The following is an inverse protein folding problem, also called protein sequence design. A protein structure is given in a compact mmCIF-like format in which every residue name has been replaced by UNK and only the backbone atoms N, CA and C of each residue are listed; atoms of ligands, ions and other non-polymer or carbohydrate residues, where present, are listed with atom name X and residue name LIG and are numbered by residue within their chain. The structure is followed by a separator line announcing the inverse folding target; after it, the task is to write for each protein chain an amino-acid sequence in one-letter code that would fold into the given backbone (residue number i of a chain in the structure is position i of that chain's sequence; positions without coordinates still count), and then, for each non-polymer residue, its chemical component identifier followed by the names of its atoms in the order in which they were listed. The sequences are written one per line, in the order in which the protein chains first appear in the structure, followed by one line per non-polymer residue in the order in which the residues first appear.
data_IF_251025321359
#
_entry.id   IF_251025321359
#
_cell.length_a   1.000
_cell.length_b   1.000
_cell.length_c   1.000
_cell.angle_alpha   90.00
_cell.angle_beta   90.00
_cell.angle_gamma   90.00
#
_symmetry.space_group_name_H-M   'P 1'
#
loop_
_entity.id
_entity.type
_entity.pdbx_description
1 polymer ?
#
# COMPACT_ATOMS: atom_id res chain seq x y z
N UNK A 1 -87.56 2.05 -61.10
CA UNK A 1 -85.87 1.76 -61.04
C UNK A 1 -85.46 2.66 -60.85
N UNK A 2 -84.82 3.51 -59.85
CA UNK A 2 -84.31 3.74 -59.64
C UNK A 2 -83.22 4.79 -59.56
N UNK A 3 -83.28 5.33 -58.12
CA UNK A 3 -82.28 6.80 -57.84
C UNK A 3 -81.24 6.83 -57.46
N UNK A 4 -80.48 7.16 -57.48
CA UNK A 4 -79.02 7.19 -56.90
C UNK A 4 -79.25 7.82 -55.34
N UNK A 5 -78.39 6.88 -54.44
CA UNK A 5 -78.11 8.02 -52.71
C UNK A 5 -77.13 8.43 -53.07
N UNK A 6 -76.82 9.25 -52.37
CA UNK A 6 -75.42 10.05 -51.90
C UNK A 6 -74.76 9.67 -50.86
N UNK A 7 -73.38 9.37 -51.00
CA UNK A 7 -72.30 8.85 -50.47
C UNK A 7 -71.78 10.10 -48.96
N UNK A 8 -72.04 9.85 -47.68
CA UNK A 8 -71.80 10.55 -47.02
C UNK A 8 -70.11 10.17 -46.55
N UNK A 9 -69.67 11.07 -46.53
CA UNK A 9 -67.86 11.09 -46.50
C UNK A 9 -67.72 10.49 -44.85
N UNK A 10 -67.49 9.56 -44.38
CA UNK A 10 -66.93 9.27 -42.69
C UNK A 10 -65.39 10.07 -43.12
N UNK A 11 -65.07 10.71 -41.86
CA UNK A 11 -64.19 10.93 -41.45
C UNK A 11 -63.59 10.02 -40.84
N UNK A 12 -62.61 9.07 -41.10
CA UNK A 12 -61.84 8.26 -39.96
C UNK A 12 -60.73 8.83 -39.03
N UNK A 13 -60.87 8.93 -38.04
CA UNK A 13 -60.28 9.54 -36.67
C UNK A 13 -58.69 8.82 -37.11
N UNK A 14 -57.56 10.24 -37.27
CA UNK A 14 -55.96 9.77 -37.20
C UNK A 14 -55.76 9.24 -36.04
N UNK A 15 -55.54 7.89 -35.94
CA UNK A 15 -54.62 7.31 -34.27
C UNK A 15 -53.19 7.79 -34.06
N UNK A 16 -53.49 8.36 -33.43
CA UNK A 16 -52.19 8.90 -32.86
C UNK A 16 -51.14 8.23 -32.32
N UNK A 17 -50.18 7.84 -32.97
CA UNK A 17 -49.04 6.92 -32.68
C UNK A 17 -48.31 7.74 -31.57
N UNK A 18 -48.83 7.19 -30.48
CA UNK A 18 -48.28 7.56 -29.28
C UNK A 18 -46.93 6.50 -28.87
N UNK A 19 -45.46 7.18 -29.30
CA UNK A 19 -44.24 6.68 -29.30
C UNK A 19 -44.26 6.43 -27.65
N UNK A 20 -44.05 5.00 -26.94
CA UNK A 20 -43.49 4.64 -25.33
C UNK A 20 -42.33 5.29 -25.44
N UNK A 21 -42.31 6.42 -24.73
CA UNK A 21 -40.45 6.54 -24.42
C UNK A 21 -40.00 5.66 -23.52
N UNK A 22 -39.67 4.77 -24.08
CA UNK A 22 -38.69 3.98 -22.79
C UNK A 22 -37.52 4.70 -21.87
N UNK A 23 -38.17 4.47 -20.88
CA UNK A 23 -37.10 5.15 -19.71
C UNK A 23 -35.69 4.04 -20.08
N UNK A 24 -34.65 4.84 -20.77
CA UNK A 24 -33.14 4.36 -21.31
C UNK A 24 -32.68 4.27 -19.79
N UNK A 25 -32.98 2.86 -19.26
CA UNK A 25 -32.37 2.40 -18.07
C UNK A 25 -30.87 3.21 -18.13
N UNK A 26 -30.71 4.39 -17.51
CA UNK A 26 -28.47 4.90 -17.77
C UNK A 26 -27.80 4.02 -17.59
N UNK A 27 -26.93 3.25 -17.64
CA UNK A 27 -26.19 2.44 -17.57
C UNK A 27 -25.51 2.47 -15.93
N UNK A 28 -25.25 2.13 -14.95
CA UNK A 28 -24.83 2.80 -13.72
C UNK A 28 -23.68 3.54 -13.56
N UNK A 29 -24.10 4.94 -13.49
CA UNK A 29 -22.58 5.30 -13.52
C UNK A 29 -21.14 5.05 -12.33
N UNK A 30 -21.51 3.93 -12.11
CA UNK A 30 -20.68 3.51 -11.08
C UNK A 30 -20.18 1.87 -11.11
N UNK A 31 -19.60 1.20 -11.69
CA UNK A 31 -19.28 -0.04 -11.56
C UNK A 31 -18.61 -0.74 -10.48
N UNK A 32 -19.42 -1.43 -9.78
CA UNK A 32 -18.44 -1.94 -8.33
C UNK A 32 -17.40 -2.84 -8.56
N UNK A 33 -16.16 -1.98 -8.19
CA UNK A 33 -15.07 -2.07 -7.90
C UNK A 33 -14.77 -4.24 -8.17
N UNK A 34 -14.30 -4.59 -9.11
CA UNK A 34 -13.95 -5.88 -8.83
C UNK A 34 -12.21 -6.38 -8.44
N UNK A 35 -12.56 -7.52 -7.43
CA UNK A 35 -11.50 -7.43 -6.87
C UNK A 35 -10.56 -8.27 -7.77
N UNK A 36 -9.68 -7.63 -8.06
CA UNK A 36 -8.18 -8.13 -8.93
C UNK A 36 -7.43 -9.12 -8.11
N UNK A 37 -7.24 -10.18 -8.11
CA UNK A 37 -6.08 -11.11 -7.70
C UNK A 37 -5.03 -11.41 -8.71
N UNK A 38 -4.07 -10.90 -8.26
CA UNK A 38 -2.52 -10.78 -8.86
C UNK A 38 -2.25 -12.04 -8.97
N UNK A 39 -1.60 -12.82 -9.83
CA UNK A 39 -0.67 -14.23 -10.02
C UNK A 39 0.73 -13.80 -9.91
N UNK A 40 1.30 -14.74 -9.15
CA UNK A 40 2.80 -14.70 -8.77
C UNK A 40 3.23 -14.94 -9.95
N UNK A 41 4.44 -14.34 -10.59
CA UNK A 41 5.70 -14.53 -11.17
C UNK A 41 6.44 -15.42 -10.97
N UNK A 42 7.41 -16.35 -11.66
CA UNK A 42 8.43 -16.66 -11.20
C UNK A 42 9.39 -16.33 -12.64
N UNK A 43 10.53 -16.13 -12.35
CA UNK A 43 11.82 -15.50 -13.06
C UNK A 43 13.17 -15.34 -12.47
N UNK A 44 14.19 -14.79 -13.38
CA UNK A 44 15.82 -14.41 -12.76
C UNK A 44 15.16 -13.26 -12.14
N UNK A 45 14.64 -12.23 -12.85
CA UNK A 45 13.95 -10.37 -12.79
C UNK A 45 13.32 -10.89 -11.29
N UNK A 46 12.65 -11.58 -10.78
CA UNK A 46 11.54 -11.82 -10.26
C UNK A 46 12.42 -11.98 -8.42
N UNK A 47 13.66 -13.17 -8.97
CA UNK A 47 14.18 -13.20 -7.78
C UNK A 47 15.54 -12.15 -7.83
N UNK A 48 15.52 -11.01 -8.64
CA UNK A 48 16.72 -10.21 -8.62
C UNK A 48 15.52 -8.88 -7.37
N UNK A 49 14.28 -8.92 -7.27
CA UNK A 49 13.15 -8.33 -7.00
C UNK A 49 13.27 -8.48 -5.24
N UNK A 50 12.89 -10.05 -4.91
CA UNK A 50 13.13 -10.24 -3.44
C UNK A 50 14.53 -10.55 -3.27
N UNK A 51 15.63 -10.51 -3.97
CA UNK A 51 16.87 -9.85 -3.09
C UNK A 51 17.03 -8.38 -2.56
N UNK A 52 16.43 -7.58 -3.88
CA UNK A 52 16.12 -6.41 -3.16
C UNK A 52 15.16 -5.83 -2.21
N UNK A 53 14.07 -6.68 -1.98
CA UNK A 53 12.88 -6.06 -1.11
C UNK A 53 14.38 -7.32 0.44
N UNK A 54 14.60 -8.25 0.47
CA UNK A 54 15.64 -8.73 1.52
C UNK A 54 16.37 -7.95 1.57
N UNK A 55 17.55 -7.02 0.88
CA UNK A 55 18.24 -5.89 1.36
C UNK A 55 17.66 -4.53 2.18
N UNK A 56 17.17 -4.05 1.55
CA UNK A 56 15.95 -2.94 2.03
C UNK A 56 15.62 -3.14 3.08
N UNK A 57 14.86 -4.22 3.52
CA UNK A 57 14.54 -4.49 4.72
C UNK A 57 15.37 -4.78 5.76
N UNK A 58 16.54 -5.87 5.53
CA UNK A 58 17.45 -6.06 6.41
C UNK A 58 17.85 -4.86 6.98
N UNK A 59 18.29 -3.87 6.01
CA UNK A 59 19.17 -2.54 5.91
C UNK A 59 18.02 -1.39 7.20
N UNK A 60 16.82 -1.43 6.38
CA UNK A 60 15.69 -0.64 7.42
C UNK A 60 15.62 -1.15 9.32
N UNK A 61 15.40 -2.28 8.88
CA UNK A 61 15.01 -2.95 10.62
C UNK A 61 16.24 -3.36 10.73
N UNK A 62 17.53 -3.57 10.38
CA UNK A 62 18.95 -3.73 11.06
C UNK A 62 19.81 -2.33 11.41
N UNK A 63 19.44 -1.29 10.88
CA UNK A 63 20.30 0.14 11.01
C UNK A 63 20.22 0.58 12.33
N UNK A 64 18.71 0.57 13.15
CA UNK A 64 18.69 0.71 14.24
C UNK A 64 18.93 0.10 15.04
N UNK A 65 18.97 -1.36 15.33
CA UNK A 65 19.89 -2.04 16.36
C UNK A 65 21.70 -2.17 16.38
N UNK A 66 21.85 -1.54 15.25
CA UNK A 66 23.50 -1.69 15.27
C UNK A 66 23.67 -0.31 16.47
N UNK A 67 24.92 -1.00 17.15
CA UNK A 67 25.15 0.25 17.68
C UNK A 67 26.85 0.91 17.63
N UNK A 68 26.97 1.66 17.61
CA UNK A 68 28.40 2.32 17.35
C UNK A 68 28.99 3.27 18.18
N UNK A 69 29.91 2.29 19.06
CA UNK A 69 30.34 2.76 19.85
C UNK A 69 29.28 2.80 21.82
N UNK A 70 28.74 3.84 22.22
CA UNK A 70 27.88 3.64 23.36
C UNK A 70 26.35 3.90 22.86
N UNK A 71 26.81 4.44 21.27
CA UNK A 71 25.13 5.07 20.85
C UNK A 71 24.95 4.25 19.70
N UNK A 72 23.54 4.37 19.32
CA UNK A 72 22.61 4.09 18.31
C UNK A 72 23.11 4.45 17.04
N UNK A 73 23.81 3.91 16.14
CA UNK A 73 24.52 4.33 14.55
C UNK A 73 23.65 4.82 14.24
N UNK A 74 22.10 5.16 14.00
CA UNK A 74 21.59 5.96 13.12
C UNK A 74 20.58 6.39 14.39
N UNK A 75 20.28 7.98 14.41
CA UNK A 75 19.85 8.21 15.17
C UNK A 75 19.41 9.43 14.98
N UNK A 76 18.17 9.87 14.94
CA UNK A 76 17.59 11.35 14.15
C UNK A 76 16.75 12.07 16.05
N UNK A 77 17.94 12.71 16.37
CA UNK A 77 17.44 13.30 17.59
C UNK A 77 16.63 14.96 17.82
N UNK A 78 15.42 14.49 17.45
CA UNK A 78 14.89 16.10 17.43
C UNK A 78 14.85 16.62 18.51
N UNK A 79 14.60 16.34 19.71
CA UNK A 79 14.56 16.92 20.94
C UNK A 79 16.00 17.59 21.00
N UNK A 80 17.21 16.64 21.29
CA UNK A 80 18.42 17.77 20.94
C UNK A 80 18.70 18.35 20.01
N UNK A 81 17.73 18.44 18.91
CA UNK A 81 18.32 18.87 17.35
C UNK A 81 19.14 18.16 16.97
N UNK A 82 19.87 17.06 16.82
CA UNK A 82 21.43 15.96 16.81
C UNK A 82 20.87 15.10 15.69
N UNK A 83 21.68 15.21 14.30
CA UNK A 83 21.34 14.06 13.41
C UNK A 83 22.93 13.29 14.18
N UNK A 84 22.84 11.86 14.72
CA UNK A 84 23.85 10.80 14.92
C UNK A 84 23.41 10.36 13.20
N UNK A 85 25.09 10.05 12.80
CA UNK A 85 25.00 8.84 11.41
C UNK A 85 26.90 8.32 11.56
N UNK A 86 26.38 7.42 12.20
CA UNK A 86 27.33 6.57 12.53
C UNK A 86 28.52 7.00 13.83
N UNK A 87 29.77 7.48 13.14
CA UNK A 87 31.03 8.41 13.59
C UNK A 87 30.32 9.82 13.49
N UNK A 88 29.77 10.43 12.49
CA UNK A 88 29.34 11.67 12.16
C UNK A 88 28.23 12.14 13.26
N UNK A 89 28.48 13.56 13.58
CA UNK A 89 27.53 14.33 14.44
C UNK A 89 27.32 15.32 13.64
N UNK A 90 26.13 15.94 13.32
CA UNK A 90 25.57 16.82 12.76
C UNK A 90 24.91 17.73 13.88
N UNK A 91 25.43 18.76 13.94
CA UNK A 91 24.57 19.84 14.66
C UNK A 91 23.76 20.44 13.61
N UNK A 92 22.72 21.43 14.37
CA UNK A 92 22.07 22.22 13.25
C UNK A 92 22.65 23.48 12.76
N UNK A 93 24.07 24.10 12.91
CA UNK A 93 24.97 24.59 12.33
C UNK A 93 25.32 23.91 11.10
N UNK A 94 25.79 22.38 11.12
CA UNK A 94 25.97 21.74 9.90
C UNK A 94 24.89 21.47 9.50
N UNK A 95 23.59 21.96 9.16
CA UNK A 95 22.61 21.49 8.02
C UNK A 95 22.63 21.47 6.91
N UNK A 96 23.87 22.66 6.68
CA UNK A 96 24.38 23.02 4.87
C UNK A 96 24.75 21.45 4.72
N UNK A 97 26.03 20.85 5.54
CA UNK A 97 26.24 19.51 4.65
C UNK A 97 25.50 18.61 4.34
N UNK A 98 24.09 18.43 5.56
CA UNK A 98 23.09 17.64 5.12
C UNK A 98 22.33 17.97 3.90
N UNK A 99 21.93 19.33 3.52
CA UNK A 99 21.08 19.75 2.31
C UNK A 99 22.34 19.48 1.54
N UNK A 100 23.60 19.60 0.87
CA UNK A 100 24.38 19.21 0.18
C UNK A 100 23.84 17.60 -0.18
N UNK A 101 24.54 16.89 1.09
CA UNK A 101 24.15 15.21 0.99
C UNK A 101 22.40 15.06 0.25
N UNK A 102 21.67 15.89 0.53
CA UNK A 102 20.21 15.63 0.14
C UNK A 102 20.14 16.10 -1.25
N UNK A 103 20.95 17.16 -1.78
CA UNK A 103 21.09 17.26 -3.11
C UNK A 103 21.45 16.34 -4.31
N UNK A 104 22.56 15.98 -3.43
CA UNK A 104 23.67 14.91 -4.20
C UNK A 104 22.86 13.09 -4.13
N UNK A 105 22.49 13.00 -3.11
CA UNK A 105 20.86 11.81 -3.20
C UNK A 105 20.08 11.87 -4.02
N UNK A 106 19.28 13.31 -4.79
CA UNK A 106 18.38 13.63 -5.32
C UNK A 106 18.58 13.25 -6.39
N UNK A 107 19.71 14.01 -7.05
CA UNK A 107 20.32 14.16 -8.14
C UNK A 107 21.40 12.68 -8.69
N UNK A 108 21.12 11.66 -7.75
CA UNK A 108 22.15 10.53 -7.85
C UNK A 108 20.61 10.23 -7.88
N UNK A 109 19.59 9.59 -7.48
CA UNK A 109 18.00 8.96 -7.70
C UNK A 109 17.77 9.59 -9.22
N UNK A 110 17.75 11.23 -9.22
CA UNK A 110 17.40 11.49 -11.23
C UNK A 110 18.03 10.99 -12.20
N UNK A 111 19.36 11.21 -11.50
CA UNK A 111 20.43 10.01 -12.73
C UNK A 111 20.55 8.79 -13.00
N UNK A 112 20.37 8.20 -11.96
CA UNK A 112 19.70 6.53 -12.14
C UNK A 112 18.54 6.66 -12.48
N UNK A 113 17.35 7.22 -12.14
CA UNK A 113 16.49 7.14 -13.11
C UNK A 113 15.91 7.36 -14.64
N UNK A 114 16.94 8.67 -14.94
CA UNK A 114 17.11 8.68 -16.25
C UNK A 114 18.11 8.02 -17.03
N UNK A 115 18.98 7.15 -16.67
CA UNK A 115 19.66 6.37 -17.20
C UNK A 115 19.07 4.50 -17.51
N UNK A 116 18.73 4.35 -16.13
CA UNK A 116 18.19 3.00 -15.99
C UNK A 116 16.65 3.27 -16.08
N UNK A 117 16.25 4.00 -16.22
CA UNK A 117 14.72 4.17 -16.27
C UNK A 117 13.74 3.59 -14.68
N UNK A 118 12.54 2.77 -15.05
CA UNK A 118 11.83 2.64 -13.90
C UNK A 118 12.35 1.55 -12.44
N UNK A 119 14.24 0.91 -12.77
CA UNK A 119 14.25 -0.08 -11.99
C UNK A 119 14.49 0.65 -10.55
N UNK A 120 14.55 1.94 -9.77
CA UNK A 120 14.13 2.19 -9.00
C UNK A 120 12.91 1.94 -8.12
N UNK A 121 11.89 2.11 -8.90
CA UNK A 121 10.61 2.13 -8.53
C UNK A 121 10.06 0.96 -8.82
N UNK A 122 10.73 -0.10 -9.65
CA UNK A 122 10.30 -1.54 -9.42
C UNK A 122 11.00 -2.52 -8.41
N UNK A 123 11.96 -2.06 -7.94
CA UNK A 123 12.78 -3.04 -6.82
C UNK A 123 12.90 -2.47 -5.83
N UNK A 124 13.13 -1.07 -5.60
CA UNK A 124 13.33 -0.47 -4.20
C UNK A 124 12.34 0.48 -3.46
N UNK A 125 11.48 1.06 -4.57
CA UNK A 125 10.39 1.86 -3.85
C UNK A 125 9.60 1.13 -3.05
N UNK A 126 9.60 1.72 -1.74
CA UNK A 126 8.68 1.32 -0.47
C UNK A 126 7.47 1.06 -0.73
N UNK A 127 6.90 1.97 -1.56
CA UNK A 127 5.33 1.13 -2.07
C UNK A 127 5.09 -0.29 -2.50
N UNK A 128 6.22 -0.46 -3.22
CA UNK A 128 6.53 -1.96 -4.44
C UNK A 128 6.84 -2.94 -3.24
N UNK A 129 8.11 -2.55 -2.72
CA UNK A 129 8.70 -3.29 -1.11
C UNK A 129 7.80 -4.21 -0.46
N UNK A 130 6.41 -3.37 0.16
CA UNK A 130 5.80 -3.35 1.12
C UNK A 130 4.40 -4.07 0.47
N UNK A 131 4.02 -4.04 -0.79
CA UNK A 131 3.06 -4.30 -1.64
C UNK A 131 3.61 -5.89 -1.93
N UNK A 132 4.63 -6.33 -2.31
CA UNK A 132 5.55 -7.55 -2.68
C UNK A 132 5.47 -8.05 -1.40
N UNK A 133 5.60 -7.37 -0.03
CA UNK A 133 5.77 -8.59 1.13
C UNK A 133 4.14 -8.87 1.69
N UNK A 134 3.29 -8.00 1.17
CA UNK A 134 1.92 -8.54 1.99
C UNK A 134 1.14 -9.47 0.62
N UNK A 135 1.23 -9.04 -0.46
CA UNK A 135 0.90 -9.98 -1.82
C UNK A 135 1.48 -11.63 -1.34
N UNK A 136 2.87 -11.49 -0.91
CA UNK A 136 3.21 -12.88 -0.33
C UNK A 136 2.74 -13.27 0.81
N UNK A 137 2.67 -12.90 1.90
CA UNK A 137 2.46 -13.45 3.23
C UNK A 137 0.85 -13.79 2.88
N UNK A 138 0.13 -12.75 1.70
CA UNK A 138 -1.67 -13.68 1.36
C UNK A 138 -1.32 -14.64 0.64
N UNK A 139 -0.18 -14.80 -0.45
CA UNK A 139 0.16 -16.10 -0.99
C UNK A 139 0.24 -17.05 0.09
N UNK A 140 0.48 -16.78 1.13
CA UNK A 140 1.68 -18.08 2.00
C UNK A 140 0.18 -18.19 3.02
N UNK A 141 -0.85 -17.55 3.54
CA UNK A 141 -2.00 -17.75 4.02
C UNK A 141 -3.62 -18.67 3.41
N UNK A 142 -3.24 -17.63 2.00
CA UNK A 142 -4.60 -18.10 1.65
C UNK A 142 -4.20 -18.85 -0.01
N UNK A 143 -3.36 -18.60 -0.18
CA UNK A 143 -3.08 -19.72 -1.35
C UNK A 143 -2.76 -19.17 -2.40
N UNK A 144 -2.49 -19.73 -3.86
CA UNK A 144 -2.28 -19.31 -5.42
C UNK A 144 -3.73 -18.65 -5.33
N UNK A 145 -3.53 -17.84 -6.49
CA UNK A 145 -5.03 -17.20 -7.47
C UNK A 145 -6.22 -18.04 -7.46
N UNK A 146 -6.03 -19.17 -8.06
CA UNK A 146 -6.94 -20.30 -7.65
C UNK A 146 -8.14 -20.39 -6.56
N UNK A 147 -6.86 -20.48 -5.27
CA UNK A 147 -7.47 -20.81 -3.93
C UNK A 147 -8.17 -19.65 -3.55
N UNK A 148 -7.54 -18.75 -3.95
CA UNK A 148 -8.18 -17.20 -3.56
C UNK A 148 -9.20 -16.89 -3.72
N UNK A 149 -9.40 -17.67 -5.26
CA UNK A 149 -10.94 -17.11 -6.01
C UNK A 149 -12.17 -17.90 -5.09
N UNK A 150 -11.33 -19.45 -5.30
CA UNK A 150 -12.46 -20.42 -4.37
C UNK A 150 -12.61 -20.10 -2.86
N UNK A 151 -11.42 -19.30 -2.73
CA UNK A 151 -12.30 -18.37 -1.25
C UNK A 151 -13.25 -17.90 -0.89
N UNK A 152 -12.98 -16.68 -1.95
CA UNK A 152 -13.83 -15.71 -2.04
C UNK A 152 -15.37 -15.96 -2.66
N UNK A 153 -15.75 -17.12 -3.50
CA UNK A 153 -17.06 -17.38 -3.62
C UNK A 153 -17.30 -18.32 -2.63
N UNK A 154 -16.47 -18.83 -1.76
CA UNK A 154 -17.05 -20.01 -0.95
C UNK A 154 -18.08 -19.19 0.30
N UNK A 155 -18.79 -20.11 0.62
CA UNK A 155 -19.72 -19.08 2.21
C UNK A 155 -18.99 -18.90 3.22
N UNK A 156 -19.08 -18.39 4.34
CA UNK A 156 -18.55 -18.39 5.96
C UNK A 156 -18.44 -19.44 6.21
N UNK A 157 -17.20 -20.20 5.87
CA UNK A 157 -17.27 -21.76 6.93
C UNK A 157 -15.34 -21.16 7.53
N UNK A 158 -15.29 -22.03 8.36
CA UNK A 158 -14.44 -21.73 9.78
C UNK A 158 -12.97 -21.92 9.34
N UNK A 159 -12.65 -22.49 7.80
CA UNK A 159 -11.10 -22.36 6.89
C UNK A 159 -11.32 -20.83 6.22
N UNK A 160 -12.68 -20.53 5.89
CA UNK A 160 -12.42 -19.02 5.73
C UNK A 160 -12.21 -17.66 6.56
N UNK A 161 -12.71 -17.96 7.54
CA UNK A 161 -12.36 -17.32 8.56
C UNK A 161 -10.84 -16.84 8.94
N UNK A 162 -10.63 -18.37 9.70
CA UNK A 162 -9.09 -18.63 9.66
C UNK A 162 -8.04 -18.36 8.92
N UNK A 163 -8.28 -18.62 7.44
CA UNK A 163 -7.21 -18.20 6.42
C UNK A 163 -7.30 -16.59 6.66
N UNK A 164 -8.52 -15.91 6.39
CA UNK A 164 -8.82 -14.41 6.44
C UNK A 164 -8.05 -13.70 7.72
N UNK A 165 -8.38 -14.02 9.01
CA UNK A 165 -7.79 -13.79 10.15
C UNK A 165 -6.32 -13.68 10.11
N UNK A 166 -5.65 -15.09 9.70
CA UNK A 166 -4.48 -15.02 9.61
C UNK A 166 -3.74 -14.04 8.72
N UNK A 167 -4.61 -14.38 7.17
CA UNK A 167 -3.64 -12.97 6.73
C UNK A 167 -4.13 -11.26 7.54
N UNK A 168 -4.84 -11.06 7.87
CA UNK A 168 -5.08 -9.77 8.77
C UNK A 168 -3.95 -9.64 9.60
N UNK A 169 -3.79 -10.50 10.65
CA UNK A 169 -3.01 -10.97 11.30
C UNK A 169 -1.43 -10.72 11.16
N UNK A 170 -0.79 -11.34 9.99
CA UNK A 170 0.36 -11.28 8.97
C UNK A 170 0.40 -9.42 9.05
N UNK A 171 -0.13 -9.37 8.25
CA UNK A 171 -0.25 -7.69 7.75
C UNK A 171 -0.19 -6.69 8.74
N UNK A 172 -1.21 -6.73 10.12
CA UNK A 172 -1.06 -5.95 11.13
C UNK A 172 0.30 -6.06 12.07
N UNK A 173 1.00 -7.26 11.77
CA UNK A 173 1.94 -7.58 12.61
C UNK A 173 3.61 -6.73 11.93
N UNK A 174 3.26 -7.36 10.22
CA UNK A 174 4.18 -6.61 9.77
C UNK A 174 4.10 -4.76 9.74
N UNK A 175 2.77 -4.34 9.91
CA UNK A 175 2.87 -3.23 9.85
C UNK A 175 2.92 -2.07 10.97
N UNK A 176 2.67 -3.05 12.04
CA UNK A 176 3.17 -2.41 13.56
C UNK A 176 4.51 -2.45 13.12
N UNK A 177 5.20 -3.75 13.03
CA UNK A 177 7.02 -4.17 13.11
C UNK A 177 7.44 -2.38 12.36
N UNK A 178 6.62 -2.32 11.24
CA UNK A 178 7.08 -0.89 10.50
C UNK A 178 7.08 -0.31 11.37
N UNK A 179 6.22 0.33 12.09
CA UNK A 179 5.83 1.32 12.66
C UNK A 179 6.94 1.49 13.55
N UNK A 180 6.69 0.36 14.59
CA UNK A 180 7.68 0.38 15.56
C UNK A 180 9.26 0.97 15.36
N UNK A 181 10.11 0.22 14.24
CA UNK A 181 11.03 0.21 13.71
C UNK A 181 11.36 1.65 13.53
N UNK A 182 10.21 2.58 12.58
CA UNK A 182 9.96 3.98 11.83
C UNK A 182 10.59 5.11 13.04
N UNK A 183 9.88 4.41 14.39
CA UNK A 183 9.60 5.81 15.78
C UNK A 183 11.51 5.65 16.12
N UNK A 184 11.91 4.07 16.00
CA UNK A 184 13.11 3.93 16.65
C UNK A 184 14.49 4.16 15.82
N UNK A 185 14.00 5.33 14.53
CA UNK A 185 14.84 6.23 14.18
C UNK A 185 15.08 7.19 14.61
N UNK A 186 14.37 7.62 15.79
CA UNK A 186 13.88 8.89 16.07
C UNK A 186 14.25 8.67 17.62
N UNK A 187 13.93 7.67 18.31
CA UNK A 187 14.08 7.32 19.79
C UNK A 187 14.78 6.26 20.18
N UNK A 188 15.68 6.28 20.75
CA UNK A 188 16.65 5.07 21.05
C UNK A 188 16.17 3.64 21.02
N UNK A 189 16.42 2.63 19.89
CA UNK A 189 15.37 1.74 19.97
C UNK A 189 15.46 0.56 21.11
N UNK A 190 16.53 0.35 21.42
CA UNK A 190 16.00 -0.60 23.22
C UNK A 190 15.67 0.19 23.92
N UNK A 191 16.10 1.44 24.52
CA UNK A 191 14.99 2.26 24.91
C UNK A 191 13.36 2.24 24.83
N UNK A 192 13.09 2.44 23.64
CA UNK A 192 11.55 2.74 23.04
C UNK A 192 11.09 0.78 23.09
N UNK A 193 11.43 -0.27 22.75
CA UNK A 193 11.24 -1.48 23.23
C UNK A 193 10.64 -1.32 24.44
N UNK A 194 11.67 -1.07 25.76
CA UNK A 194 11.24 -1.13 26.79
C UNK A 194 10.12 -0.50 27.11
N UNK A 195 9.90 0.55 27.14
CA UNK A 195 9.07 1.29 27.14
C UNK A 195 7.64 0.79 26.61
N UNK A 196 7.58 0.12 25.70
CA UNK A 196 6.40 0.10 24.59
C UNK A 196 6.30 -1.58 25.21
N UNK A 197 7.03 -2.38 25.82
CA UNK A 197 6.56 -3.33 26.86
C UNK A 197 5.95 -3.17 27.88
N UNK A 198 6.52 -1.79 28.43
CA UNK A 198 6.09 -1.26 29.63
C UNK A 198 4.87 -0.33 29.68
N UNK A 199 4.16 -0.47 28.40
CA UNK A 199 2.96 0.48 28.19
C UNK A 199 3.17 2.06 28.36
N UNK A 200 4.64 2.51 28.97
CA UNK A 200 5.08 3.69 28.67
C UNK A 200 5.40 4.49 27.67
N UNK A 201 4.92 5.84 27.37
CA UNK A 201 5.40 6.79 26.37
C UNK A 201 3.78 6.81 25.37
N UNK A 202 2.85 7.32 26.08
CA UNK A 202 1.91 7.43 25.20
C UNK A 202 1.81 7.63 23.97
N UNK A 203 3.06 8.28 23.70
CA UNK A 203 3.24 9.45 22.42
C UNK A 203 4.35 8.74 21.42
N UNK A 204 5.08 7.57 21.88
CA UNK A 204 5.61 6.82 20.85
C UNK A 204 4.82 5.91 20.47
N UNK A 205 3.61 5.61 21.70
CA UNK A 205 3.00 4.23 21.24
C UNK A 205 1.73 4.62 20.18
N UNK A 206 1.58 5.81 20.27
CA UNK A 206 1.10 6.90 19.31
C UNK A 206 1.32 6.69 18.10
N UNK A 207 2.51 7.39 17.83
CA UNK A 207 3.68 7.04 16.60
C UNK A 207 3.17 5.84 15.63
N UNK A 208 3.60 4.65 16.68
CA UNK A 208 3.95 3.82 16.44
C UNK A 208 2.54 2.82 15.72
N UNK A 209 1.56 3.26 16.19
CA UNK A 209 -0.07 3.01 15.67
C UNK A 209 0.37 3.80 14.39
N UNK A 210 0.12 4.86 14.48
CA UNK A 210 0.08 5.69 13.07
C UNK A 210 0.85 5.81 11.90
N UNK A 211 2.02 5.20 12.38
CA UNK A 211 2.70 4.74 11.39
C UNK A 211 2.15 3.00 10.40
N UNK A 212 2.15 2.50 11.86
CA UNK A 212 1.34 1.26 11.20
C UNK A 212 0.14 0.64 10.29
N UNK A 213 -0.54 2.17 11.39
CA UNK A 213 -2.06 1.93 10.58
C UNK A 213 -1.74 2.73 8.72
N UNK A 214 -0.52 3.67 8.75
CA UNK A 214 -0.35 4.11 7.07
C UNK A 214 0.42 3.30 6.40
N UNK A 215 1.12 2.22 6.99
CA UNK A 215 1.73 1.05 6.08
C UNK A 215 0.22 -0.08 5.92
N UNK A 216 -0.48 -0.11 7.18
CA UNK A 216 -1.93 -0.96 6.53
C UNK A 216 -2.87 -0.53 5.75
N UNK A 217 -2.23 -0.95 4.29
CA UNK A 217 -3.29 -0.45 3.38
C UNK A 217 -3.64 -1.64 2.60
#
# INVERSE_FOLDING_TARGET
MTTPSPESGRTSPTKKHTIPIAAETSPPLFEARKKIQPRSITGLFARWRWIMVWATQLFFYGVPWLQWGDRQSLLFDLQAMRFYLFGLVLYPQDFIYLAVLLIVCALALFLFTTVAGRLWCGFSCPQTVYTEIFMWLERITEGDRSARLRLDHSGWTLEKILKRSAKHGSWLLLSLWTGFTFVGYFVPIRTLAVEVMALQGPWQIFWIGFYGLATYG
#
